data_IF_860413258100
#
_entry.id   IF_860413258100
#
_cell.length_a   1.000
_cell.length_b   1.000
_cell.length_c   1.000
_cell.angle_alpha   90.00
_cell.angle_beta   90.00
_cell.angle_gamma   90.00
#
_symmetry.space_group_name_H-M   'P 1'
#
loop_
_entity.id
_entity.type
_entity.pdbx_description
1 polymer ?
#
# COMPACT_ATOMS: atom_id res chain seq x y z
N UNK A 1 8.51 21.31 -22.93
CA UNK A 1 8.59 19.68 -22.81
C UNK A 1 9.34 18.91 -21.60
N UNK A 2 8.90 18.18 -20.59
CA UNK A 2 10.05 17.64 -19.56
C UNK A 2 10.17 16.20 -20.13
N UNK A 3 11.54 16.16 -20.14
CA UNK A 3 11.65 14.63 -20.49
C UNK A 3 11.95 13.99 -19.17
N UNK A 4 11.29 13.00 -18.80
CA UNK A 4 11.07 12.47 -17.39
C UNK A 4 11.28 10.93 -17.50
N UNK A 5 12.69 10.42 -17.14
CA UNK A 5 12.56 8.70 -17.14
C UNK A 5 12.27 8.28 -15.57
N UNK A 6 11.54 6.79 -15.72
CA UNK A 6 11.57 6.62 -14.23
C UNK A 6 12.12 5.37 -14.55
N UNK A 7 12.74 4.99 -13.38
CA UNK A 7 13.53 3.80 -13.25
C UNK A 7 13.04 3.18 -12.26
N UNK A 8 12.37 1.70 -12.18
CA UNK A 8 11.91 1.18 -11.32
C UNK A 8 12.51 -0.30 -10.61
N UNK A 9 13.45 -0.47 -9.55
CA UNK A 9 14.26 -1.69 -9.17
C UNK A 9 12.79 -1.84 -8.05
N UNK A 10 12.52 -3.89 -8.78
CA UNK A 10 11.40 -4.53 -7.82
C UNK A 10 13.00 -5.90 -7.03
N UNK A 11 12.63 -5.92 -5.97
CA UNK A 11 13.44 -6.96 -5.48
C UNK A 11 12.50 -7.82 -4.35
N UNK A 12 12.57 -9.23 -4.53
CA UNK A 12 12.03 -10.02 -3.63
C UNK A 12 13.46 -11.12 -2.79
N UNK A 13 13.54 -11.08 -1.48
CA UNK A 13 14.20 -11.39 -0.50
C UNK A 13 13.63 -13.23 -0.65
N UNK A 14 14.89 -14.10 -0.93
CA UNK A 14 14.79 -15.29 -0.28
C UNK A 14 14.59 -15.48 1.28
N UNK A 15 13.44 -16.47 1.75
CA UNK A 15 13.01 -16.48 3.28
C UNK A 15 12.83 -15.17 4.10
N UNK A 16 12.65 -14.28 2.86
CA UNK A 16 11.79 -12.85 3.96
C UNK A 16 10.73 -12.72 2.88
N UNK A 17 9.39 -12.52 4.11
CA UNK A 17 8.10 -11.79 3.38
C UNK A 17 8.44 -10.20 3.19
N UNK A 18 9.12 -9.97 2.09
CA UNK A 18 9.81 -9.05 2.11
C UNK A 18 10.03 -8.34 0.72
N UNK A 19 9.51 -7.01 0.09
CA UNK A 19 9.53 -6.78 -1.53
C UNK A 19 9.85 -5.62 -1.39
N UNK A 20 11.23 -5.27 -2.08
CA UNK A 20 12.14 -4.04 -2.03
C UNK A 20 11.43 -3.34 -3.17
N UNK A 21 11.29 -2.13 -3.42
CA UNK A 21 11.10 -1.15 -4.63
C UNK A 21 11.96 0.24 -4.36
N UNK A 22 12.90 0.32 -5.36
CA UNK A 22 13.33 1.31 -5.47
C UNK A 22 12.68 2.11 -6.71
N UNK A 23 12.83 3.31 -6.64
CA UNK A 23 12.71 4.33 -7.93
C UNK A 23 13.68 5.57 -8.09
N UNK A 24 13.84 5.82 -9.36
CA UNK A 24 15.07 6.69 -9.49
C UNK A 24 14.31 7.59 -10.49
N UNK A 25 13.90 8.90 -10.20
CA UNK A 25 13.27 9.70 -11.14
C UNK A 25 14.76 11.00 -11.87
N UNK A 26 14.90 10.69 -13.43
CA UNK A 26 15.74 11.60 -13.43
C UNK A 26 15.00 12.57 -14.57
N UNK A 27 15.78 13.76 -15.06
CA UNK A 27 15.39 14.65 -15.76
C UNK A 27 14.35 16.16 -15.04
N UNK A 28 13.95 15.71 -13.81
CA UNK A 28 13.51 16.08 -12.64
C UNK A 28 13.89 17.77 -12.50
N UNK A 29 12.82 18.70 -12.81
CA UNK A 29 13.22 20.24 -12.55
C UNK A 29 13.64 20.50 -11.38
N UNK A 30 14.56 21.56 -10.73
CA UNK A 30 14.89 22.30 -9.67
C UNK A 30 14.03 23.18 -9.55
N UNK A 31 13.62 24.16 -10.79
CA UNK A 31 12.70 25.61 -10.63
C UNK A 31 11.29 25.40 -10.77
N UNK A 32 11.20 23.83 -10.57
CA UNK A 32 9.47 23.88 -9.95
C UNK A 32 9.30 22.51 -9.25
N UNK A 33 8.08 22.38 -9.00
CA UNK A 33 7.75 21.00 -8.27
C UNK A 33 7.01 20.20 -9.23
N UNK A 34 7.32 18.54 -8.77
CA UNK A 34 6.40 17.93 -9.24
C UNK A 34 5.21 17.50 -8.50
N UNK A 35 4.30 16.58 -8.81
CA UNK A 35 3.57 15.55 -8.02
C UNK A 35 3.90 14.48 -8.93
N UNK A 36 4.41 13.45 -8.06
CA UNK A 36 4.82 12.36 -8.19
C UNK A 36 3.88 11.24 -6.88
N UNK A 37 3.25 10.73 -8.06
CA UNK A 37 2.34 9.12 -6.84
C UNK A 37 2.61 7.57 -7.52
N UNK A 38 2.61 7.11 -6.42
CA UNK A 38 2.86 5.35 -6.73
C UNK A 38 1.21 4.57 -6.22
N UNK A 39 1.00 4.21 -6.85
CA UNK A 39 -0.43 3.23 -6.73
C UNK A 39 -0.57 1.94 -6.43
N UNK A 40 -0.56 1.40 -5.14
CA UNK A 40 -0.78 -0.36 -4.62
C UNK A 40 -2.26 -0.27 -4.72
N UNK A 41 -2.96 -1.00 -5.15
CA UNK A 41 -3.95 -2.20 -4.98
C UNK A 41 -3.91 -3.15 -4.66
N UNK A 42 -4.29 -3.50 -3.16
CA UNK A 42 -4.41 -4.52 -2.43
C UNK A 42 -6.12 -4.96 -2.62
N UNK A 43 -5.88 -6.33 -3.48
CA UNK A 43 -6.72 -7.45 -3.57
C UNK A 43 -7.02 -8.08 -2.34
N UNK A 44 -8.32 -9.07 -2.11
CA UNK A 44 -9.15 -9.88 -0.75
C UNK A 44 -8.39 -9.15 0.22
N UNK A 45 -8.59 -7.78 0.68
CA UNK A 45 -8.27 -6.90 1.69
C UNK A 45 -10.00 -6.32 1.68
N UNK A 46 -10.93 -6.94 1.91
CA UNK A 46 -12.55 -6.30 2.15
C UNK A 46 -12.59 -5.36 3.10
N UNK A 47 -13.21 -4.21 2.52
CA UNK A 47 -13.88 -2.88 3.41
C UNK A 47 -14.65 -3.45 4.41
N UNK A 48 -15.45 -2.26 4.79
CA UNK A 48 -16.54 -2.19 5.58
C UNK A 48 -16.15 -3.63 7.11
N UNK A 49 -15.48 -3.37 7.88
CA UNK A 49 -15.24 -4.52 8.62
C UNK A 49 -14.31 -4.58 9.94
N UNK A 50 -14.48 -4.47 11.01
CA UNK A 50 -13.91 -4.05 12.50
C UNK A 50 -12.60 -4.68 12.53
N UNK A 51 -12.65 -6.01 11.60
CA UNK A 51 -11.26 -6.59 11.93
C UNK A 51 -10.56 -6.57 10.51
N UNK A 52 -10.56 -5.22 10.17
CA UNK A 52 -9.39 -4.83 8.76
C UNK A 52 -9.64 -3.44 8.94
N UNK A 53 -8.40 -2.87 8.84
CA UNK A 53 -7.87 -1.38 9.62
C UNK A 53 -6.87 -1.39 8.80
N UNK A 54 -6.31 0.39 8.60
CA UNK A 54 -5.12 0.89 8.72
C UNK A 54 -5.08 1.11 9.88
N UNK A 55 -3.07 1.07 10.29
CA UNK A 55 -2.91 1.79 11.69
C UNK A 55 -1.33 2.32 11.12
N UNK A 56 -1.10 2.87 12.52
CA UNK A 56 0.24 2.98 12.49
C UNK A 56 0.77 3.28 14.10
N UNK A 57 1.81 2.28 14.16
CA UNK A 57 1.80 1.91 15.47
C UNK A 57 0.49 1.04 16.33
N UNK A 58 0.14 1.61 17.57
CA UNK A 58 -0.96 1.22 17.88
C UNK A 58 -2.48 2.49 17.83
N UNK A 59 -1.84 3.46 16.63
CA UNK A 59 -2.91 4.05 16.50
C UNK A 59 -3.82 3.53 15.01
N UNK A 60 -5.03 2.87 15.35
CA UNK A 60 -6.51 2.73 14.38
C UNK A 60 -6.55 4.03 13.44
N UNK A 61 -7.00 3.86 12.27
CA UNK A 61 -6.72 4.99 11.30
C UNK A 61 -8.00 4.80 10.42
N UNK A 62 -9.10 3.76 11.06
CA UNK A 62 -10.40 3.18 10.35
C UNK A 62 -10.16 2.00 9.14
N UNK A 63 -11.62 1.21 8.90
CA UNK A 63 -11.52 0.32 8.28
C UNK A 63 -10.71 0.32 6.66
N UNK A 64 -10.37 -0.60 5.89
CA UNK A 64 -9.40 -0.80 4.89
C UNK A 64 -10.23 -0.54 3.38
N UNK A 65 -11.52 0.35 3.79
CA UNK A 65 -12.61 1.24 2.83
C UNK A 65 -12.62 2.84 3.36
N UNK A 66 -11.86 3.14 4.33
CA UNK A 66 -11.86 4.83 4.80
C UNK A 66 -11.18 5.04 3.54
N UNK A 67 -11.56 6.30 3.58
CA UNK A 67 -11.10 7.63 2.85
C UNK A 67 -9.66 8.50 3.19
N UNK A 68 -8.65 7.94 3.26
CA UNK A 68 -7.88 8.83 4.18
C UNK A 68 -6.74 9.61 3.38
N UNK A 69 -6.57 11.05 3.98
CA UNK A 69 -5.46 11.77 3.74
C UNK A 69 -4.72 12.12 5.06
N UNK A 70 -3.66 11.91 4.54
CA UNK A 70 -2.47 11.48 5.27
C UNK A 70 -1.49 12.31 5.40
N UNK A 71 -0.20 13.05 5.99
CA UNK A 71 0.32 14.27 5.57
C UNK A 71 1.58 13.89 6.34
N UNK A 72 3.14 13.74 6.07
CA UNK A 72 4.44 13.59 6.14
C UNK A 72 4.19 12.37 6.63
N UNK A 73 3.91 11.15 6.40
CA UNK A 73 3.97 10.02 7.05
C UNK A 73 5.13 8.67 6.08
N UNK A 74 5.81 7.95 6.83
CA UNK A 74 6.74 7.29 6.89
C UNK A 74 6.59 5.90 6.93
N UNK A 75 5.14 5.41 7.01
CA UNK A 75 4.50 4.16 7.23
C UNK A 75 3.01 4.05 6.95
N UNK A 76 2.94 3.18 6.77
CA UNK A 76 1.21 2.79 6.88
C UNK A 76 1.07 1.26 6.54
N UNK A 77 0.32 0.61 7.85
CA UNK A 77 -0.19 -1.04 8.14
C UNK A 77 -1.34 -0.86 7.97
N UNK A 78 -1.68 -2.29 7.24
CA UNK A 78 -2.75 -2.69 6.61
C UNK A 78 -2.64 -4.11 7.58
N UNK A 79 -3.97 -4.17 8.29
CA UNK A 79 -4.20 -5.30 8.81
C UNK A 79 -5.89 -6.18 8.20
N UNK A 80 -5.64 -7.40 8.36
CA UNK A 80 -7.07 -8.36 7.79
C UNK A 80 -6.98 -9.53 9.06
N UNK A 81 -7.42 -9.16 10.03
CA UNK A 81 -6.98 -10.43 11.68
C UNK A 81 -8.12 -11.69 10.86
N UNK A 82 -8.91 -11.72 9.83
CA UNK A 82 -9.77 -12.81 9.62
C UNK A 82 -8.68 -13.83 8.43
N UNK A 83 -8.25 -13.01 7.60
CA UNK A 83 -6.87 -14.06 6.81
C UNK A 83 -6.02 -14.23 7.35
N UNK A 84 -5.46 -13.79 8.76
CA UNK A 84 -4.37 -13.48 9.54
C UNK A 84 -3.24 -12.89 8.70
N UNK A 85 -3.60 -11.85 7.59
CA UNK A 85 -2.44 -10.69 7.40
C UNK A 85 -2.05 -9.44 7.42
N UNK A 86 -1.15 -9.11 7.98
CA UNK A 86 -0.54 -7.72 8.40
C UNK A 86 0.39 -7.32 6.98
N UNK A 87 0.10 -6.25 6.77
CA UNK A 87 1.28 -5.36 5.46
C UNK A 87 1.55 -4.28 6.00
N UNK A 88 2.90 -3.74 6.31
CA UNK A 88 3.45 -2.25 6.72
C UNK A 88 4.35 -2.33 5.64
N UNK A 89 4.00 -0.87 4.83
CA UNK A 89 4.92 0.06 3.91
C UNK A 89 5.40 1.15 4.60
N UNK A 90 6.90 0.95 4.32
CA UNK A 90 7.77 1.81 4.59
C UNK A 90 8.37 2.75 3.65
N UNK A 91 8.85 4.20 3.90
CA UNK A 91 8.87 4.78 2.45
C UNK A 91 10.45 5.58 3.26
N UNK A 92 11.16 5.18 2.40
CA UNK A 92 12.95 6.15 2.93
C UNK A 92 12.30 8.12 3.19
N UNK A 93 11.52 8.04 2.53
CA UNK A 93 11.57 9.25 2.75
C UNK A 93 9.88 10.09 2.72
N UNK A 94 9.42 10.77 3.59
CA UNK A 94 8.32 10.90 4.24
C UNK A 94 7.40 11.20 2.88
N UNK A 95 5.73 10.73 3.31
CA UNK A 95 5.07 10.63 1.88
C UNK A 95 3.59 11.34 2.35
N UNK A 96 3.06 12.14 1.16
CA UNK A 96 1.26 12.06 1.71
C UNK A 96 0.71 10.83 1.00
N UNK A 97 -0.23 10.21 1.76
CA UNK A 97 -0.99 9.43 1.85
C UNK A 97 -2.27 9.18 1.48
N UNK A 98 -2.99 9.28 0.02
CA UNK A 98 -4.47 8.83 0.09
C UNK A 98 -4.96 7.20 0.16
N UNK A 99 -5.82 7.52 0.51
CA UNK A 99 -6.67 5.29 0.60
C UNK A 99 -8.28 6.10 0.10
N UNK A 100 -8.38 5.00 -0.92
CA UNK A 100 -10.09 4.67 -1.06
C UNK A 100 -10.06 3.30 -1.51
N UNK A 101 -11.54 2.86 -1.51
CA UNK A 101 -12.00 2.00 -1.79
C UNK A 101 -11.80 1.99 -3.56
N UNK A 102 -11.41 0.61 -4.50
CA UNK A 102 -12.20 0.05 -5.75
C UNK A 102 -13.29 -0.45 -5.50
N UNK A 103 -14.31 -0.29 -6.07
CA UNK A 103 -15.45 -0.79 -6.11
C UNK A 103 -15.92 -1.22 -7.92
N UNK A 104 -16.49 -2.29 -7.95
CA UNK A 104 -17.69 -2.31 -9.31
C UNK A 104 -18.85 -1.84 -9.07
N UNK A 105 -19.69 -2.08 -9.59
CA UNK A 105 -21.42 -1.14 -9.78
C UNK A 105 -21.79 -3.22 -10.17
N UNK A 106 -22.33 -3.68 -9.24
CA UNK A 106 -23.15 -4.67 -10.13
C UNK A 106 -24.61 -4.93 -9.82
N UNK A 107 -25.80 -5.08 -10.94
CA UNK A 107 -26.92 -5.19 -10.35
C UNK A 107 -27.52 -6.53 -10.45
N UNK A 108 -28.20 -6.43 -9.25
CA UNK A 108 -29.07 -7.79 -8.99
C UNK A 108 -30.49 -7.14 -8.83
N UNK A 109 -31.52 -7.90 -9.00
CA UNK A 109 -32.94 -8.08 -8.54
C UNK A 109 -33.30 -7.30 -7.57
N UNK A 110 -32.22 -6.87 -6.45
CA UNK A 110 -32.12 -5.61 -5.38
C UNK A 110 -32.22 -4.09 -5.89
N UNK A 111 -31.51 -3.97 -6.95
CA UNK A 111 -31.24 -2.71 -7.25
C UNK A 111 -29.49 -2.80 -7.66
N UNK A 112 -29.06 -1.44 -7.73
CA UNK A 112 -27.43 -1.64 -7.83
C UNK A 112 -26.46 -1.22 -6.26
N UNK A 113 -25.57 -2.13 -6.79
CA UNK A 113 -24.86 -2.23 -5.28
C UNK A 113 -23.63 -1.82 -5.54
N UNK A 114 -22.50 -1.18 -4.59
CA UNK A 114 -21.13 -1.39 -5.02
C UNK A 114 -20.70 -2.64 -4.43
N UNK A 115 -19.90 -3.22 -5.37
CA UNK A 115 -18.75 -4.06 -4.54
C UNK A 115 -17.34 -4.23 -4.47
N UNK A 116 -17.24 -4.47 -3.79
CA UNK A 116 -15.51 -3.97 -3.14
C UNK A 116 -14.50 -5.18 -3.98
N UNK A 117 -13.61 -4.18 -4.60
CA UNK A 117 -12.20 -5.11 -5.32
C UNK A 117 -11.51 -5.06 -4.66
N UNK A 118 -10.34 -3.84 -4.23
CA UNK A 118 -9.30 -3.58 -3.85
C UNK A 118 -9.83 -2.46 -2.99
N UNK A 119 -8.20 -2.13 -2.34
CA UNK A 119 -8.30 -0.84 -1.49
C UNK A 119 -7.23 -0.23 -1.98
N UNK A 120 -7.24 1.22 -1.92
CA UNK A 120 -5.97 2.04 -2.69
C UNK A 120 -5.24 2.59 -1.65
N UNK A 121 -3.91 2.17 -1.73
CA UNK A 121 -3.07 2.72 -1.05
C UNK A 121 -2.60 3.89 -2.31
N UNK A 122 -2.06 4.79 -2.17
CA UNK A 122 -1.71 6.31 -3.11
C UNK A 122 -0.59 7.12 -1.96
N UNK A 123 0.81 6.07 -1.34
CA UNK A 123 1.90 7.90 -1.68
C UNK A 123 2.46 8.65 -2.67
N UNK A 124 2.20 9.64 -2.40
CA UNK A 124 2.59 10.62 -3.12
C UNK A 124 3.49 12.03 -2.48
N UNK A 125 4.50 12.58 -3.30
CA UNK A 125 5.41 13.61 -3.00
C UNK A 125 5.11 14.53 -4.27
N UNK A 126 5.46 15.64 -3.41
CA UNK A 126 6.33 16.78 -4.06
C UNK A 126 7.28 16.98 -4.32
N UNK A 127 7.88 16.62 -5.15
CA UNK A 127 9.25 16.50 -5.77
C UNK A 127 10.46 17.75 -6.95
N UNK A 128 11.08 17.68 -6.25
CA UNK A 128 12.05 18.56 -7.25
C UNK A 128 13.46 17.82 -7.41
N UNK A 129 14.35 18.23 -8.48
CA UNK A 129 15.41 17.12 -8.52
C UNK A 129 16.72 18.26 -7.91
N UNK A 130 17.34 17.61 -7.39
CA UNK A 130 19.09 17.56 -6.96
C UNK A 130 19.89 18.04 -7.96
N UNK A 131 21.05 18.28 -7.54
CA UNK A 131 21.98 18.96 -8.97
C UNK A 131 21.97 18.27 -10.14
N UNK A 132 21.67 17.06 -10.29
CA UNK A 132 22.12 16.42 -11.35
C UNK A 132 20.39 16.00 -11.68
N UNK A 133 19.23 16.70 -11.45
CA UNK A 133 18.01 17.08 -12.05
C UNK A 133 17.57 15.19 -11.81
N UNK A 134 17.85 14.67 -10.30
CA UNK A 134 17.19 13.56 -9.74
C UNK A 134 16.65 13.40 -8.41
N UNK A 135 15.59 12.50 -8.14
CA UNK A 135 15.16 11.71 -7.04
C UNK A 135 14.98 10.71 -7.12
N UNK A 136 14.97 10.37 -6.23
CA UNK A 136 15.09 8.92 -5.55
C UNK A 136 14.51 8.68 -4.16
N UNK A 137 13.39 7.26 -4.01
CA UNK A 137 12.84 6.46 -3.26
C UNK A 137 13.54 5.30 -3.05
N UNK A 138 13.42 4.50 -1.89
CA UNK A 138 13.12 3.40 -1.79
C UNK A 138 11.70 2.80 -0.88
N UNK A 139 10.85 1.98 -1.37
CA UNK A 139 9.75 2.00 -0.49
C UNK A 139 9.98 0.00 -0.13
N UNK A 140 9.45 -0.32 1.36
CA UNK A 140 9.54 -1.51 1.60
C UNK A 140 8.24 -2.15 1.97
N UNK A 141 7.85 -2.70 1.49
CA UNK A 141 6.44 -3.80 1.79
C UNK A 141 6.96 -5.00 2.53
N UNK A 142 6.65 -5.07 3.58
CA UNK A 142 6.60 -6.24 4.42
C UNK A 142 4.99 -6.79 5.06
N UNK A 143 5.56 -8.23 4.77
CA UNK A 143 4.23 -9.31 4.49
C UNK A 143 4.45 -10.15 5.92
N UNK A 144 3.68 -9.92 6.71
CA UNK A 144 3.11 -11.05 7.51
C UNK A 144 2.07 -11.87 7.28
N UNK A 145 2.16 -13.15 7.25
CA UNK A 145 1.03 -14.51 7.15
C UNK A 145 1.12 -15.44 8.15
N UNK A 146 2.04 -15.10 10.01
CA UNK A 146 2.55 -15.91 10.64
C UNK A 146 0.96 -16.51 11.03
N UNK A 147 0.43 -15.86 11.63
CA UNK A 147 -1.43 -15.86 12.21
C UNK A 147 -1.69 -17.13 10.73
N UNK A 148 -1.94 -16.81 9.73
CA UNK A 148 -2.51 -17.29 8.85
C UNK A 148 -1.92 -18.46 8.65
N UNK A 149 -0.76 -19.12 8.70
CA UNK A 149 0.43 -20.29 8.71
C UNK A 149 -0.01 -21.38 9.88
N UNK A 150 -0.09 -20.55 10.97
CA UNK A 150 -0.11 -21.28 12.35
C UNK A 150 -1.76 -21.91 12.68
N UNK A 151 -2.64 -20.97 11.94
CA UNK A 151 -4.40 -21.48 11.57
C UNK A 151 -4.28 -22.94 11.05
N UNK A 152 -3.42 -22.60 9.89
CA UNK A 152 -3.37 -24.00 8.79
C UNK A 152 -2.44 -24.69 9.63
N UNK A 153 -1.34 -24.77 10.13
CA UNK A 153 -0.78 -26.23 11.08
C UNK A 153 -1.94 -26.67 12.13
N UNK A 154 -2.93 -25.76 13.08
CA UNK A 154 -3.73 -26.21 13.95
C UNK A 154 -4.79 -27.21 13.51
N UNK A 155 -4.96 -26.91 12.14
CA UNK A 155 -6.01 -27.01 11.32
C UNK A 155 -5.85 -29.06 10.35
N UNK A 156 -4.45 -29.13 10.23
CA UNK A 156 -3.62 -29.85 9.71
C UNK A 156 -3.54 -31.23 11.15
N UNK A 157 -2.90 -30.55 12.45
CA UNK A 157 -3.30 -31.35 13.46
C UNK A 157 -4.36 -31.86 14.13
N UNK A 158 -5.27 -30.97 13.73
CA UNK A 158 -6.95 -31.62 14.20
C UNK A 158 -7.58 -32.75 13.11
N UNK A 159 -7.38 -32.54 11.83
CA UNK A 159 -7.68 -33.13 10.84
C UNK A 159 -6.68 -34.59 11.06
N UNK A 160 -5.65 -34.88 12.17
CA UNK A 160 -5.17 -36.41 11.36
C UNK A 160 -5.39 -37.03 13.28
#
# INVERSE_FOLDING_TARGET
EIDIRITKGVTLHAQRSVLEIGYLLEGVPSDRTLHFGIEFNFAGLPSHAGDRYFHQGDANLGHLGSWLSLYDQNELSLTDEWLGLHLNLNFSQPTHLWTFPIESVSQSEGGFELVHQAVTVLPHWHVRGDQDGRWSLSIQLDIDTQLAESRMDAALVASN
#
